data_IF_347652481090
#
_entry.id   IF_347652481090
#
_cell.length_a   1.000
_cell.length_b   1.000
_cell.length_c   1.000
_cell.angle_alpha   90.00
_cell.angle_beta   90.00
_cell.angle_gamma   90.00
#
_symmetry.space_group_name_H-M   'P 1'
#
loop_
_entity.id
_entity.type
_entity.pdbx_description
1 polymer ?
#
# COMPACT_ATOMS: atom_id res chain seq x y z
N UNK A 1 -5.42 36.99 70.67
CA UNK A 1 -4.49 38.19 69.92
C UNK A 1 -3.36 37.02 69.54
N UNK A 2 -3.54 36.74 67.99
CA UNK A 2 -2.80 35.94 67.38
C UNK A 2 -3.03 36.28 66.06
N UNK A 3 -1.95 37.24 65.47
CA UNK A 3 -1.46 37.02 64.20
C UNK A 3 -1.61 36.83 62.66
N UNK A 4 -2.73 37.54 61.51
CA UNK A 4 -2.28 37.38 60.38
C UNK A 4 -0.83 37.47 59.98
N UNK A 5 -0.62 36.68 58.80
CA UNK A 5 0.33 36.32 57.88
C UNK A 5 0.17 36.36 56.65
N UNK A 6 0.66 36.84 55.62
CA UNK A 6 0.48 36.82 54.17
C UNK A 6 1.09 35.41 53.57
N UNK A 7 0.59 35.28 52.51
CA UNK A 7 0.74 34.74 51.35
C UNK A 7 2.04 35.26 50.37
N UNK A 8 2.69 34.32 50.14
CA UNK A 8 3.55 34.92 48.93
C UNK A 8 3.74 34.81 47.39
N UNK A 9 3.96 35.44 46.43
CA UNK A 9 3.23 35.16 45.26
C UNK A 9 4.10 34.00 44.35
N UNK A 10 3.05 33.74 43.53
CA UNK A 10 3.61 32.75 41.79
C UNK A 10 4.83 33.35 41.71
N UNK A 11 5.85 32.19 41.27
CA UNK A 11 6.77 31.79 40.57
C UNK A 11 6.34 31.05 38.99
N UNK A 12 6.50 31.64 38.41
CA UNK A 12 6.87 31.04 36.86
C UNK A 12 8.14 30.37 36.64
N UNK A 13 8.24 29.19 35.74
CA UNK A 13 8.88 28.98 35.17
C UNK A 13 9.66 27.28 35.72
N UNK A 14 8.67 26.35 35.11
CA UNK A 14 9.30 24.70 34.97
C UNK A 14 8.42 24.55 33.62
N UNK A 15 9.56 24.62 32.41
CA UNK A 15 9.57 23.84 31.24
C UNK A 15 9.60 22.61 31.89
N UNK A 16 8.46 21.88 31.45
CA UNK A 16 8.54 20.20 31.63
C UNK A 16 8.44 19.54 30.15
N UNK A 17 9.97 19.71 30.25
CA UNK A 17 10.85 19.07 29.00
C UNK A 17 10.41 17.57 29.67
N UNK A 18 9.03 17.02 29.10
CA UNK A 18 8.78 15.68 29.47
C UNK A 18 9.97 14.63 28.67
N UNK A 19 10.71 14.11 29.50
CA UNK A 19 11.63 13.38 29.22
C UNK A 19 10.92 12.26 28.37
N UNK A 20 10.68 12.06 26.93
CA UNK A 20 9.90 11.19 26.58
C UNK A 20 10.59 9.72 26.92
N UNK A 21 9.76 8.56 26.90
CA UNK A 21 10.73 6.99 26.85
C UNK A 21 11.65 7.23 25.43
N UNK A 22 13.04 6.56 25.87
CA UNK A 22 13.75 5.89 25.19
C UNK A 22 13.12 4.69 23.98
N UNK A 23 12.24 4.21 24.57
CA UNK A 23 11.22 2.96 23.68
C UNK A 23 10.15 3.55 23.40
N UNK A 24 10.05 3.28 21.59
CA UNK A 24 8.43 3.81 21.14
C UNK A 24 7.67 2.92 21.66
N UNK A 25 7.37 2.06 21.72
CA UNK A 25 6.98 0.84 22.63
C UNK A 25 5.55 1.04 23.36
N UNK A 26 4.69 0.97 23.39
CA UNK A 26 3.63 1.51 24.06
C UNK A 26 2.49 0.26 24.87
N UNK A 27 2.41 0.36 25.92
CA UNK A 27 1.66 -0.78 26.97
C UNK A 27 0.35 -0.38 25.84
N UNK A 28 -0.42 0.54 26.08
CA UNK A 28 -1.57 0.48 25.60
C UNK A 28 -1.80 1.67 23.89
N UNK A 29 -2.38 0.75 23.31
CA UNK A 29 -2.53 1.22 21.77
C UNK A 29 -3.13 3.00 22.38
N UNK A 30 -1.79 3.80 22.01
CA UNK A 30 -2.09 5.66 21.49
C UNK A 30 -2.55 5.53 20.27
N UNK A 31 -3.20 6.46 20.30
CA UNK A 31 -3.96 7.16 18.78
C UNK A 31 -2.97 8.96 18.28
N UNK A 32 -3.07 8.86 17.31
CA UNK A 32 -2.32 9.51 16.77
C UNK A 32 -3.38 10.31 15.69
N UNK A 33 -3.77 11.21 15.91
CA UNK A 33 -5.30 11.99 14.97
C UNK A 33 -4.44 12.91 14.16
N UNK A 34 -4.86 13.06 12.64
CA UNK A 34 -4.41 13.90 12.12
C UNK A 34 -2.72 13.10 11.53
N UNK A 35 -1.82 14.14 10.48
CA UNK A 35 -0.36 13.92 9.80
C UNK A 35 0.29 15.38 10.14
N UNK A 36 0.52 15.84 11.38
CA UNK A 36 1.32 16.48 11.33
C UNK A 36 2.57 16.25 11.42
N UNK A 37 3.18 17.16 10.63
CA UNK A 37 4.60 16.93 10.90
C UNK A 37 5.91 17.39 11.53
N UNK A 38 4.79 18.47 12.51
CA UNK A 38 5.81 18.49 13.74
C UNK A 38 5.44 17.74 15.30
N UNK A 39 4.65 17.10 14.96
CA UNK A 39 4.22 15.78 15.83
C UNK A 39 5.63 15.33 15.63
N UNK A 40 6.17 15.22 17.23
CA UNK A 40 7.42 14.51 17.44
C UNK A 40 7.46 12.94 17.66
N UNK A 41 6.19 12.41 17.75
CA UNK A 41 5.87 10.67 18.07
C UNK A 41 5.94 10.48 16.61
N UNK A 42 5.18 11.02 15.64
CA UNK A 42 5.25 10.80 14.36
C UNK A 42 5.97 10.67 13.41
N UNK A 43 6.98 12.13 13.85
CA UNK A 43 8.26 11.79 13.08
C UNK A 43 9.53 10.94 13.86
N UNK A 44 9.25 10.44 15.22
CA UNK A 44 9.90 8.99 15.75
C UNK A 44 9.69 7.77 15.07
N UNK A 45 8.39 7.80 14.90
CA UNK A 45 8.27 6.50 14.27
C UNK A 45 8.43 6.50 12.55
N UNK A 46 8.11 7.41 12.26
CA UNK A 46 8.69 7.48 10.35
C UNK A 46 10.55 6.97 10.54
N UNK A 47 11.07 7.79 11.10
CA UNK A 47 12.60 7.27 11.27
C UNK A 47 12.65 6.46 12.14
N UNK A 48 12.03 5.89 12.89
CA UNK A 48 12.20 4.02 12.56
C UNK A 48 11.16 3.04 11.68
N UNK A 49 10.88 3.44 10.89
CA UNK A 49 10.04 2.81 9.48
C UNK A 49 11.31 3.19 8.52
N UNK A 50 12.23 4.36 8.16
CA UNK A 50 12.78 3.96 7.35
C UNK A 50 14.47 3.80 7.66
N UNK A 51 14.48 3.16 9.04
CA UNK A 51 15.83 2.31 9.72
C UNK A 51 15.30 0.69 9.79
N UNK A 52 13.94 0.67 9.81
CA UNK A 52 14.02 -0.58 9.76
C UNK A 52 14.15 -1.37 8.57
N UNK A 53 14.53 -3.26 8.48
CA UNK A 53 15.14 -3.62 7.47
C UNK A 53 14.29 -5.02 6.86
N UNK A 54 13.41 -5.14 7.49
CA UNK A 54 12.46 -6.43 7.83
C UNK A 54 11.23 -6.29 8.60
N UNK A 55 10.58 -5.09 7.49
CA UNK A 55 8.84 -4.96 7.46
C UNK A 55 7.92 -6.00 6.90
N UNK A 56 7.07 -6.17 8.05
CA UNK A 56 6.02 -6.70 7.34
C UNK A 56 4.95 -5.88 7.04
N UNK A 57 3.88 -6.40 6.02
CA UNK A 57 2.90 -5.37 5.97
C UNK A 57 1.76 -6.85 6.12
N UNK A 58 1.00 -5.72 6.48
CA UNK A 58 -0.55 -6.40 6.43
C UNK A 58 -1.79 -5.33 5.79
N UNK A 59 -2.18 -5.75 5.24
CA UNK A 59 -3.38 -4.78 4.31
C UNK A 59 -4.64 -5.13 4.18
N UNK A 60 -5.74 -4.65 4.29
CA UNK A 60 -7.26 -5.22 4.00
C UNK A 60 -7.59 -4.09 3.09
N UNK A 61 -9.16 -4.09 2.70
CA UNK A 61 -10.02 -3.54 1.90
C UNK A 61 -9.99 -2.01 1.76
N UNK A 62 -9.15 -1.21 2.57
CA UNK A 62 -8.92 -0.10 2.97
C UNK A 62 -8.09 0.65 2.05
N UNK A 63 -7.28 -0.59 1.81
CA UNK A 63 -6.04 0.28 0.64
C UNK A 63 -6.32 0.54 -1.00
N UNK A 64 -7.26 -0.32 -0.70
CA UNK A 64 -7.88 -0.51 -2.30
C UNK A 64 -9.08 1.12 -2.84
N UNK A 65 -9.46 0.72 -1.85
CA UNK A 65 -10.69 2.42 -1.97
C UNK A 65 -10.86 3.79 -2.85
N UNK A 66 -9.49 3.91 -2.68
CA UNK A 66 -9.17 4.89 -3.74
C UNK A 66 -8.92 4.28 -5.07
N UNK A 67 -8.90 3.02 -5.23
CA UNK A 67 -8.57 2.61 -6.31
C UNK A 67 -10.16 2.45 -7.09
N UNK A 68 -11.06 2.76 -6.64
CA UNK A 68 -12.55 2.30 -7.20
C UNK A 68 -13.34 1.17 -6.69
N UNK A 69 -12.28 0.49 -5.51
CA UNK A 69 -12.91 -0.96 -5.29
C UNK A 69 -13.31 -0.42 -3.71
N UNK A 70 -14.64 -0.76 -3.80
CA UNK A 70 -15.11 -0.29 -2.36
C UNK A 70 -15.12 -1.11 -1.38
N UNK A 71 -14.87 -1.15 -0.12
CA UNK A 71 -14.50 -1.78 0.91
C UNK A 71 -15.80 -3.10 1.58
N UNK A 72 -15.53 -3.85 2.15
CA UNK A 72 -16.44 -4.45 3.08
C UNK A 72 -17.34 -3.79 3.53
N UNK A 73 -17.23 -3.26 4.80
CA UNK A 73 -17.50 -2.98 6.08
C UNK A 73 -17.95 -1.58 5.75
N UNK A 74 -17.77 -0.11 5.18
CA UNK A 74 -18.24 0.90 5.32
C UNK A 74 -19.37 1.44 4.55
N UNK A 75 -19.94 2.89 5.45
CA UNK A 75 -21.77 2.62 4.86
C UNK A 75 -21.71 2.88 3.56
N UNK A 76 -21.19 2.86 2.23
CA UNK A 76 -20.57 2.92 1.25
C UNK A 76 -20.15 1.79 0.41
N UNK A 77 -20.04 0.56 1.43
CA UNK A 77 -19.09 -0.70 1.25
C UNK A 77 -19.89 -1.57 0.84
N UNK A 78 -19.61 -2.80 0.15
CA UNK A 78 -20.16 -3.85 -0.43
C UNK A 78 -21.25 -4.43 0.15
N UNK A 79 -21.24 -4.94 1.48
CA UNK A 79 -22.26 -5.08 3.03
C UNK A 79 -23.92 -4.41 2.33
N UNK A 80 -23.57 -2.90 2.46
CA UNK A 80 -24.45 -1.79 2.34
C UNK A 80 -24.96 -1.99 0.76
N UNK A 81 -24.23 -1.79 -0.03
CA UNK A 81 -24.57 -2.02 -1.40
C UNK A 81 -25.30 -3.23 -1.70
N UNK A 82 -24.98 -4.39 -1.19
CA UNK A 82 -25.96 -5.98 -1.60
C UNK A 82 -27.28 -5.66 -0.72
N UNK A 83 -27.37 -4.73 0.53
CA UNK A 83 -29.05 -4.82 1.15
C UNK A 83 -29.01 -3.84 0.07
N UNK A 84 -28.46 -2.69 -0.14
CA UNK A 84 -29.38 -1.81 -1.38
C UNK A 84 -30.08 -2.36 -2.53
N UNK A 85 -29.07 -3.41 -3.07
CA UNK A 85 -29.65 -3.76 -4.56
C UNK A 85 -31.02 -5.04 -4.13
N UNK A 86 -30.66 -5.58 -2.83
CA UNK A 86 -31.26 -6.65 -2.08
C UNK A 86 -32.01 -6.32 -1.28
N UNK A 87 -32.58 -5.28 -1.49
CA UNK A 87 -33.68 -4.84 -0.04
C UNK A 87 -34.94 -5.36 -0.26
N UNK A 88 -35.69 -5.54 -1.52
CA UNK A 88 -36.63 -6.19 -2.13
C UNK A 88 -36.44 -8.05 -1.64
N UNK A 89 -35.67 -8.40 -0.95
CA UNK A 89 -35.48 -9.69 -0.87
C UNK A 89 -35.24 -9.99 0.90
N UNK A 90 -36.42 -10.54 1.55
CA UNK A 90 -36.58 -10.26 2.75
C UNK A 90 -35.76 -11.11 3.58
N UNK A 91 -35.35 -12.66 3.08
CA UNK A 91 -33.83 -13.23 3.70
C UNK A 91 -32.80 -13.26 3.06
N UNK A 92 -32.07 -11.64 3.34
CA UNK A 92 -30.46 -11.59 3.08
C UNK A 92 -30.96 -10.38 4.79
N UNK A 93 -30.16 -10.64 5.95
CA UNK A 93 -30.28 -10.34 7.06
C UNK A 93 -29.19 -9.25 7.07
N UNK A 94 -27.73 -9.67 6.52
CA UNK A 94 -26.61 -8.73 6.33
C UNK A 94 -25.35 -8.89 5.47
N UNK A 95 -25.14 -8.14 4.66
CA UNK A 95 -24.66 -8.17 3.38
C UNK A 95 -23.05 -9.92 4.00
N UNK A 96 -22.65 -9.77 5.37
CA UNK A 96 -21.85 -10.72 5.43
C UNK A 96 -22.25 -12.06 5.49
N UNK A 97 -23.73 -12.28 5.21
CA UNK A 97 -24.16 -13.60 4.95
C UNK A 97 -23.81 -14.28 3.27
N UNK A 98 -24.15 -12.88 2.37
CA UNK A 98 -23.18 -13.02 0.93
C UNK A 98 -21.77 -13.81 0.99
N UNK A 99 -20.87 -13.66 2.23
CA UNK A 99 -19.90 -14.35 2.15
C UNK A 99 -19.54 -15.52 3.06
N UNK A 100 -20.57 -16.35 3.29
CA UNK A 100 -20.89 -17.41 4.40
C UNK A 100 -20.99 -18.47 3.90
N UNK A 101 -20.03 -20.08 3.57
CA UNK A 101 -20.24 -21.11 3.14
C UNK A 101 -21.71 -21.14 3.35
N UNK A 102 -22.70 -20.95 4.40
CA UNK A 102 -23.71 -21.34 4.33
C UNK A 102 -25.16 -20.84 3.29
N UNK A 103 -24.08 -19.80 2.29
CA UNK A 103 -25.17 -19.23 1.38
C UNK A 103 -25.12 -20.02 0.18
N UNK A 104 -24.26 -21.74 0.11
CA UNK A 104 -24.75 -22.32 -0.70
C UNK A 104 -25.78 -23.57 -0.99
N UNK A 105 -26.31 -23.15 -0.04
CA UNK A 105 -27.54 -23.88 0.66
C UNK A 105 -28.60 -23.35 0.29
N UNK A 106 -28.78 -22.11 -0.58
CA UNK A 106 -30.01 -21.25 -0.76
C UNK A 106 -29.48 -20.86 -2.76
N UNK A 107 -30.22 -21.52 -3.30
CA UNK A 107 -30.04 -21.16 -4.86
C UNK A 107 -30.35 -19.67 -5.43
N UNK A 108 -31.53 -18.99 -4.29
CA UNK A 108 -31.14 -17.71 -4.16
C UNK A 108 -30.09 -16.32 -3.85
N UNK A 109 -29.57 -17.14 -3.04
CA UNK A 109 -28.01 -16.29 -2.37
C UNK A 109 -27.50 -17.04 -3.49
N UNK A 110 -27.16 -17.67 -3.95
CA UNK A 110 -26.23 -18.41 -5.10
C UNK A 110 -26.57 -17.73 -6.00
N UNK A 111 -27.57 -17.14 -6.88
CA UNK A 111 -27.82 -16.34 -7.73
C UNK A 111 -27.05 -14.79 -7.80
N UNK A 112 -27.29 -14.27 -6.40
CA UNK A 112 -26.79 -13.10 -6.15
C UNK A 112 -25.40 -12.87 -5.67
N UNK A 113 -24.75 -14.16 -5.46
CA UNK A 113 -23.71 -14.13 -5.20
C UNK A 113 -22.95 -13.97 -6.42
N UNK A 114 -23.47 -15.14 -7.13
CA UNK A 114 -22.73 -15.15 -8.73
C UNK A 114 -22.50 -13.70 -9.30
N UNK A 115 -23.81 -12.97 -9.70
CA UNK A 115 -23.60 -11.43 -10.03
C UNK A 115 -22.99 -10.49 -9.34
N UNK A 116 -22.59 -10.32 -8.15
CA UNK A 116 -21.85 -9.81 -7.21
C UNK A 116 -20.43 -9.84 -7.62
N UNK A 117 -19.83 -11.20 -7.59
CA UNK A 117 -18.88 -11.21 -7.87
C UNK A 117 -18.43 -11.00 -9.26
N UNK A 118 -19.34 -11.04 -10.02
CA UNK A 118 -18.77 -10.75 -11.60
C UNK A 118 -18.61 -9.11 -11.67
N UNK A 119 -19.68 -8.64 -11.07
CA UNK A 119 -19.41 -7.27 -10.77
C UNK A 119 -18.21 -7.03 -10.08
N UNK A 120 -17.44 -7.89 -8.96
CA UNK A 120 -17.04 -7.34 -9.08
C UNK A 120 -15.91 -7.43 -9.37
N UNK A 121 -15.43 -8.76 -10.55
CA UNK A 121 -14.31 -8.78 -10.82
C UNK A 121 -14.07 -7.81 -12.24
N UNK A 122 -15.04 -7.66 -12.70
CA UNK A 122 -15.31 -6.38 -13.61
C UNK A 122 -14.83 -5.34 -13.42
N UNK A 123 -15.33 -4.52 -12.20
CA UNK A 123 -14.72 -3.70 -11.42
C UNK A 123 -13.14 -3.40 -11.22
N UNK A 124 -12.86 -4.52 -10.80
CA UNK A 124 -11.07 -5.19 -10.11
C UNK A 124 -10.46 -4.49 -11.10
N UNK A 125 -10.93 -5.13 -12.88
CA UNK A 125 -10.03 -4.92 -13.95
C UNK A 125 -9.39 -3.48 -14.61
N UNK A 126 -10.94 -2.95 -14.16
CA UNK A 126 -10.35 -1.33 -14.29
C UNK A 126 -9.45 -0.39 -13.57
N UNK A 127 -9.10 -1.10 -12.27
CA UNK A 127 -8.80 -0.83 -10.96
C UNK A 127 -7.25 -0.45 -11.38
N UNK A 128 -6.68 0.92 -10.81
CA UNK A 128 -5.24 1.06 -10.69
C UNK A 128 -4.87 0.86 -9.46
N UNK A 129 -3.57 0.36 -9.07
CA UNK A 129 -3.07 0.34 -7.67
C UNK A 129 -2.83 1.32 -7.01
N UNK A 130 -2.87 1.77 -6.01
CA UNK A 130 -2.84 3.07 -5.06
C UNK A 130 -1.52 3.26 -4.96
N UNK A 131 -1.74 5.02 -4.45
CA UNK A 131 -0.32 4.74 -3.59
C UNK A 131 0.31 4.04 -2.28
N UNK A 132 -0.41 3.19 -2.07
CA UNK A 132 -0.51 2.45 -1.53
C UNK A 132 0.39 1.36 -1.54
N UNK A 133 -0.18 0.90 -2.70
CA UNK A 133 0.38 -0.31 -2.98
C UNK A 133 1.83 -0.04 -3.65
N UNK A 134 2.15 0.78 -4.20
CA UNK A 134 3.34 1.63 -4.93
C UNK A 134 4.18 1.73 -3.53
N UNK A 135 3.55 1.71 -2.75
CA UNK A 135 4.81 2.05 -1.29
C UNK A 135 5.18 0.49 -0.72
N UNK A 136 4.33 -0.45 -0.63
CA UNK A 136 4.66 -1.85 -0.71
C UNK A 136 6.00 -2.31 -2.22
N UNK A 137 5.45 -1.94 -3.19
CA UNK A 137 6.68 -2.34 -3.78
C UNK A 137 7.44 -1.18 -3.66
N UNK A 138 7.68 -0.17 -3.45
CA UNK A 138 8.99 0.29 -3.06
C UNK A 138 9.49 0.12 -1.94
N UNK A 139 9.13 -0.30 -0.57
CA UNK A 139 9.84 -1.66 0.13
C UNK A 139 10.14 -2.50 -0.34
N UNK A 140 9.95 -3.72 -1.24
CA UNK A 140 10.49 -4.42 -1.67
C UNK A 140 11.97 -3.94 -2.57
N UNK A 141 11.65 -2.95 -3.20
CA UNK A 141 12.87 -2.66 -4.26
C UNK A 141 13.61 -1.94 -3.15
N UNK A 142 13.37 -1.39 -2.04
CA UNK A 142 14.41 -1.13 -0.93
C UNK A 142 14.84 -2.12 -0.33
N UNK A 143 15.10 -3.61 -0.56
CA UNK A 143 14.81 -4.48 0.31
C UNK A 143 14.50 -4.78 1.65
N UNK A 144 13.55 -3.91 2.09
CA UNK A 144 13.32 -4.00 3.17
C UNK A 144 11.68 -4.57 3.65
N UNK A 145 10.76 -5.00 2.80
CA UNK A 145 9.55 -5.79 2.71
C UNK A 145 10.29 -6.87 2.60
N UNK A 146 9.75 -7.88 4.21
CA UNK A 146 9.34 -9.12 4.77
C UNK A 146 9.02 -9.59 4.10
N UNK A 147 7.74 -9.04 4.14
CA UNK A 147 6.30 -9.66 3.54
C UNK A 147 5.36 -8.83 3.34
N UNK A 148 4.74 -8.95 2.33
CA UNK A 148 2.84 -7.92 2.59
C UNK A 148 1.91 -9.68 2.82
N UNK A 149 1.09 -9.41 3.82
CA UNK A 149 -0.31 -10.70 4.02
C UNK A 149 -1.25 -9.37 3.97
N UNK A 150 -1.87 -9.99 2.54
CA UNK A 150 -3.22 -9.03 2.49
C UNK A 150 -4.61 -9.78 2.23
N UNK A 151 -5.32 -9.16 3.03
CA UNK A 151 -6.59 -9.97 3.33
C UNK A 151 -7.94 -9.71 1.60
N UNK A 152 -7.15 -9.01 1.09
CA UNK A 152 -7.94 -8.47 -0.14
C UNK A 152 -7.55 -9.53 -1.84
N UNK A 153 -8.91 -9.32 -2.26
CA UNK A 153 -8.37 -10.61 -3.08
C UNK A 153 -8.56 -10.05 -4.73
N UNK A 154 -8.11 -8.83 -4.75
CA UNK A 154 -8.62 -8.06 -5.92
C UNK A 154 -7.06 -8.31 -6.65
N UNK A 155 -5.84 -8.28 -6.16
CA UNK A 155 -4.75 -8.87 -6.73
C UNK A 155 -4.00 -7.37 -7.28
N UNK A 156 -4.55 -6.36 -7.22
CA UNK A 156 -3.85 -5.25 -7.64
C UNK A 156 -2.38 -5.21 -7.21
N UNK A 157 -1.64 -6.07 -6.53
CA UNK A 157 -0.40 -6.07 -5.88
C UNK A 157 0.56 -6.89 -7.15
N UNK A 158 0.40 -7.39 -7.79
CA UNK A 158 0.50 -8.56 -8.94
C UNK A 158 0.75 -7.49 -9.86
N UNK A 159 -0.45 -6.05 -10.32
CA UNK A 159 0.20 -5.32 -11.59
C UNK A 159 1.12 -4.66 -11.31
N UNK A 160 1.92 -4.50 -10.22
CA UNK A 160 3.20 -3.67 -9.60
C UNK A 160 4.16 -4.33 -9.89
N UNK A 161 4.42 -5.59 -10.15
CA UNK A 161 5.63 -6.47 -9.94
C UNK A 161 5.93 -7.34 -8.86
N UNK A 162 5.01 -7.36 -7.93
CA UNK A 162 4.89 -7.97 -6.71
C UNK A 162 4.91 -9.69 -6.94
N UNK A 163 5.40 -10.41 -6.08
CA UNK A 163 5.42 -11.96 -6.38
C UNK A 163 4.09 -12.36 -5.49
N UNK A 164 3.15 -12.85 -6.07
CA UNK A 164 2.05 -13.56 -5.50
C UNK A 164 1.91 -14.81 -5.07
N UNK A 165 1.36 -15.35 -3.55
CA UNK A 165 1.19 -16.61 -2.86
C UNK A 165 0.45 -17.27 -4.10
N UNK A 166 0.69 -18.45 -4.78
CA UNK A 166 -0.26 -19.49 -5.53
C UNK A 166 -0.07 -20.70 -4.87
N UNK A 167 -1.41 -21.48 -5.27
CA UNK A 167 -1.91 -22.56 -4.24
C UNK A 167 -0.68 -23.54 -5.07
N UNK A 168 0.33 -23.92 -6.05
CA UNK A 168 1.11 -24.54 -6.36
C UNK A 168 2.09 -25.32 -5.68
N UNK A 169 2.51 -26.14 -5.23
CA UNK A 169 3.56 -26.26 -5.08
C UNK A 169 4.94 -26.26 -5.28
N UNK A 170 5.98 -25.72 -5.23
CA UNK A 170 7.10 -25.38 -5.99
C UNK A 170 7.60 -26.89 -6.29
N UNK A 171 8.92 -27.44 -7.52
CA UNK A 171 9.55 -28.33 -7.53
C UNK A 171 10.87 -28.11 -6.90
N UNK A 172 10.91 -26.60 -6.43
CA UNK A 172 12.01 -26.53 -5.52
C UNK A 172 11.73 -26.29 -3.68
N UNK A 173 12.53 -26.12 -3.10
CA UNK A 173 12.39 -26.39 -1.15
C UNK A 173 11.33 -25.34 -1.22
N UNK A 174 10.10 -25.94 -0.17
CA UNK A 174 9.04 -24.76 0.14
C UNK A 174 10.13 -23.26 0.56
N UNK A 175 11.11 -23.36 1.71
CA UNK A 175 11.52 -22.11 2.24
C UNK A 175 12.39 -21.11 0.81
N UNK A 176 12.49 -21.81 -0.08
CA UNK A 176 12.99 -20.98 -1.38
C UNK A 176 12.03 -20.54 -1.71
N UNK A 177 11.12 -21.21 -2.05
CA UNK A 177 9.46 -20.91 -2.45
C UNK A 177 9.14 -19.66 -2.05
N UNK A 178 9.06 -19.56 -0.83
CA UNK A 178 8.34 -18.71 0.19
C UNK A 178 9.13 -17.81 0.50
N UNK A 179 10.66 -18.00 0.46
CA UNK A 179 11.08 -16.59 0.61
C UNK A 179 11.28 -15.77 -0.94
N UNK A 180 11.02 -15.94 -1.96
CA UNK A 180 10.53 -15.32 -2.99
C UNK A 180 9.37 -14.71 -3.34
N UNK A 181 7.89 -15.07 -2.45
CA UNK A 181 7.01 -14.45 -2.57
C UNK A 181 7.02 -13.10 -1.97
N UNK A 182 6.42 -11.64 -2.14
CA UNK A 182 6.38 -10.55 -1.49
C UNK A 182 4.95 -10.46 -0.93
N UNK A 183 4.05 -11.38 -1.49
CA UNK A 183 2.29 -11.38 -0.93
C UNK A 183 1.89 -12.13 -0.43
N UNK A 184 1.44 -12.65 0.17
CA UNK A 184 0.57 -14.09 1.10
C UNK A 184 -0.58 -13.31 0.99
N UNK A 185 -1.62 -13.97 0.01
CA UNK A 185 -3.08 -13.56 -0.06
C UNK A 185 -3.60 -14.59 1.07
N UNK A 186 -4.61 -14.10 1.95
CA UNK A 186 -4.88 -14.46 2.82
C UNK A 186 -6.32 -15.30 2.87
N UNK A 187 -7.20 -14.88 1.76
CA UNK A 187 -8.50 -14.79 1.69
C UNK A 187 -8.91 -15.47 -0.13
N UNK A 188 -8.23 -16.03 -0.67
CA UNK A 188 -8.04 -16.15 -2.22
C UNK A 188 -7.74 -15.27 -2.92
N UNK A 189 -7.96 -15.20 -4.51
CA UNK A 189 -8.12 -14.57 -5.10
C UNK A 189 -9.16 -14.10 -6.04
N UNK A 190 -9.46 -12.84 -6.93
CA UNK A 190 -10.32 -13.15 -7.82
C UNK A 190 -9.94 -13.26 -9.62
N UNK A 191 -8.77 -14.16 -9.74
CA UNK A 191 -8.18 -14.11 -10.82
C UNK A 191 -8.94 -15.79 -11.37
N UNK A 192 -9.26 -16.62 -10.92
CA UNK A 192 -9.72 -17.53 -11.01
C UNK A 192 -11.01 -18.25 -10.09
N UNK A 193 -11.72 -19.03 -11.03
CA UNK A 193 -12.81 -19.77 -10.60
C UNK A 193 -12.16 -20.84 -9.70
N UNK A 194 -12.59 -21.54 -9.06
CA UNK A 194 -12.54 -22.67 -8.15
C UNK A 194 -13.38 -23.90 -7.94
N UNK A 195 -13.18 -25.19 -8.14
CA UNK A 195 -14.19 -26.30 -7.99
C UNK A 195 -14.34 -26.37 -6.78
N UNK A 196 -16.06 -26.43 -6.14
CA UNK A 196 -16.71 -26.81 -5.07
C UNK A 196 -15.89 -28.50 -4.79
N UNK A 197 -15.79 -29.32 -5.46
CA UNK A 197 -15.05 -30.85 -5.43
C UNK A 197 -14.16 -31.49 -5.24
N UNK A 198 -13.10 -30.88 -6.66
CA UNK A 198 -12.30 -31.40 -6.89
C UNK A 198 -10.74 -30.31 -6.70
N UNK A 199 -11.11 -29.36 -6.51
CA UNK A 199 -10.52 -28.03 -5.67
C UNK A 199 -9.23 -27.20 -7.10
N UNK A 200 -9.45 -27.76 -8.14
CA UNK A 200 -9.20 -27.24 -9.61
C UNK A 200 -9.74 -26.06 -9.80
N UNK A 201 -8.61 -25.27 -10.01
CA UNK A 201 -8.38 -23.98 -10.57
C UNK A 201 -8.76 -23.56 -11.75
N UNK A 202 -9.58 -22.95 -12.14
CA UNK A 202 -9.67 -22.29 -13.74
C UNK A 202 -9.37 -20.76 -14.09
N UNK A 203 -8.71 -20.03 -14.82
CA UNK A 203 -9.32 -18.60 -15.50
C UNK A 203 -10.59 -18.76 -15.54
N UNK A 204 -10.78 -16.77 -15.24
CA UNK A 204 -12.14 -16.95 -15.55
C UNK A 204 -12.33 -16.74 -17.14
N UNK A 205 -13.41 -17.12 -18.01
CA UNK A 205 -13.75 -17.02 -19.40
C UNK A 205 -14.97 -16.06 -19.77
N UNK A 206 -15.00 -16.12 -21.01
CA UNK A 206 -15.88 -14.60 -21.47
C UNK A 206 -17.04 -16.10 -21.13
N UNK A 207 -17.34 -17.35 -21.47
CA UNK A 207 -18.92 -18.09 -20.94
C UNK A 207 -18.98 -18.22 -19.35
N UNK A 208 -18.06 -18.25 -18.49
CA UNK A 208 -18.29 -18.31 -17.10
C UNK A 208 -18.55 -16.92 -16.51
N UNK A 209 -18.22 -15.88 -17.09
CA UNK A 209 -18.49 -14.66 -16.74
C UNK A 209 -19.95 -14.20 -16.81
N UNK A 210 -20.28 -14.85 -18.26
CA UNK A 210 -21.69 -14.56 -18.58
C UNK A 210 -22.79 -15.82 -17.91
N UNK A 211 -22.57 -16.84 -17.32
CA UNK A 211 -22.95 -17.30 -16.18
C UNK A 211 -23.04 -16.74 -14.90
N UNK A 212 -22.36 -16.34 -14.74
CA UNK A 212 -22.11 -15.67 -13.12
C UNK A 212 -22.65 -14.29 -13.31
N UNK A 213 -22.80 -13.17 -14.36
CA UNK A 213 -24.05 -12.27 -15.09
C UNK A 213 -25.14 -12.43 -14.60
N UNK A 214 -25.72 -13.66 -15.23
CA UNK A 214 -26.81 -14.45 -15.19
C UNK A 214 -27.69 -15.04 -13.74
N UNK A 215 -26.48 -15.17 -12.82
CA UNK A 215 -26.80 -15.75 -11.25
C UNK A 215 -26.18 -16.73 -11.27
N UNK A 216 -25.71 -17.30 -12.36
CA UNK A 216 -25.61 -19.38 -12.54
C UNK A 216 -23.89 -19.31 -12.27
N UNK A 217 -23.90 -20.43 -11.89
CA UNK A 217 -22.42 -21.17 -11.21
C UNK A 217 -22.30 -22.32 -12.14
N UNK A 218 -21.44 -22.29 -13.12
CA UNK A 218 -21.26 -23.37 -14.39
C UNK A 218 -20.18 -24.64 -13.52
N UNK A 219 -20.79 -25.71 -14.11
CA UNK A 219 -19.93 -26.72 -14.08
C UNK A 219 -18.74 -27.21 -13.82
N UNK A 220 -17.99 -28.02 -13.50
CA UNK A 220 -16.16 -27.72 -13.79
C UNK A 220 -16.15 -29.12 -14.64
N UNK A 221 -15.49 -28.42 -15.75
CA UNK A 221 -15.26 -29.20 -16.80
C UNK A 221 -14.50 -30.92 -16.49
N UNK A 222 -13.20 -30.94 -15.70
CA UNK A 222 -12.78 -31.44 -15.28
C UNK A 222 -12.94 -32.75 -14.13
N UNK A 223 -14.35 -32.53 -13.39
CA UNK A 223 -15.40 -33.29 -12.35
C UNK A 223 -16.13 -34.31 -13.85
N UNK A 224 -16.80 -33.22 -14.74
CA UNK A 224 -17.27 -33.56 -16.57
C UNK A 224 -16.94 -34.60 -16.75
N UNK A 225 -15.32 -34.04 -17.66
CA UNK A 225 -14.84 -35.03 -18.05
C UNK A 225 -14.47 -36.62 -17.42
N UNK A 226 -14.27 -36.50 -16.25
CA UNK A 226 -14.08 -37.69 -14.99
C UNK A 226 -15.43 -38.71 -15.20
N UNK A 227 -16.58 -37.91 -15.40
CA UNK A 227 -17.98 -38.95 -14.95
C UNK A 227 -17.65 -39.38 -16.33
N UNK A 228 -17.88 -38.68 -17.35
CA UNK A 228 -17.68 -39.31 -18.67
C UNK A 228 -17.15 -40.22 -19.28
N UNK A 229 -15.76 -39.92 -18.70
CA UNK A 229 -14.41 -41.22 -18.99
C UNK A 229 -14.90 -42.37 -18.19
N UNK A 230 -15.38 -42.52 -17.15
CA UNK A 230 -16.14 -43.41 -16.01
C UNK A 230 -16.82 -44.03 -16.45
N UNK A 231 -18.25 -43.32 -17.19
CA UNK A 231 -19.35 -43.91 -17.80
C UNK A 231 -19.21 -44.72 -19.14
N UNK A 232 -18.19 -44.39 -19.79
CA UNK A 232 -17.91 -44.74 -21.09
C UNK A 232 -16.91 -46.06 -20.86
N UNK A 233 -16.11 -46.52 -19.43
CA UNK A 233 -15.60 -47.86 -19.11
C UNK A 233 -16.57 -48.47 -18.50
N UNK A 234 -17.63 -48.19 -18.36
CA UNK A 234 -18.62 -49.13 -18.01
C UNK A 234 -19.08 -48.86 -16.45
N UNK A 235 -17.79 -47.98 -15.71
CA UNK A 235 -17.76 -48.02 -13.90
C UNK A 235 -19.38 -47.33 -13.62
N UNK A 236 -19.46 -47.96 -12.24
CA UNK A 236 -20.52 -47.69 -11.38
C UNK A 236 -20.46 -46.02 -11.35
N UNK A 237 -21.10 -44.96 -11.49
CA UNK A 237 -21.19 -43.58 -11.11
C UNK A 237 -21.42 -43.74 -9.50
N UNK A 238 -20.37 -43.12 -8.71
CA UNK A 238 -20.10 -42.76 -7.58
C UNK A 238 -20.65 -41.19 -7.60
N UNK A 239 -21.88 -41.85 -7.29
CA UNK A 239 -23.20 -40.49 -7.21
C UNK A 239 -23.21 -38.80 -8.18
N UNK A 240 -23.97 -39.00 -8.99
CA UNK A 240 -24.18 -37.58 -9.93
C UNK A 240 -23.87 -36.59 -9.37
N UNK A 241 -22.72 -36.03 -9.25
CA UNK A 241 -22.35 -34.93 -8.49
C UNK A 241 -20.92 -33.93 -8.95
N UNK A 242 -21.66 -33.47 -10.84
CA UNK A 242 -20.44 -32.58 -11.14
C UNK A 242 -19.79 -31.47 -9.62
N UNK A 243 -18.54 -31.32 -9.64
CA UNK A 243 -18.55 -29.85 -8.50
C UNK A 243 -19.10 -28.58 -9.41
N UNK A 244 -19.59 -27.30 -8.96
CA UNK A 244 -19.56 -26.09 -9.11
C UNK A 244 -18.26 -25.44 -9.40
N UNK A 245 -17.97 -24.31 -10.29
CA UNK A 245 -17.66 -23.60 -10.52
C UNK A 245 -17.47 -22.09 -9.60
N UNK A 246 -16.58 -22.03 -8.58
CA UNK A 246 -16.86 -20.71 -7.93
C UNK A 246 -15.94 -19.35 -8.13
N UNK A 247 -16.16 -18.54 -7.50
CA UNK A 247 -15.05 -17.66 -7.72
C UNK A 247 -14.05 -17.71 -6.40
N UNK A 248 -12.52 -18.00 -6.71
CA UNK A 248 -11.85 -18.77 -5.18
C UNK A 248 -11.25 -17.71 -4.81
N UNK A 249 -12.16 -17.39 -3.96
CA UNK A 249 -12.59 -16.92 -2.64
C UNK A 249 -12.41 -17.34 -1.32
N UNK A 250 -11.90 -17.55 -0.24
CA UNK A 250 -12.53 -17.75 1.27
C UNK A 250 -13.36 -17.18 1.76
N UNK A 251 -14.32 -18.19 2.02
CA UNK A 251 -15.75 -17.72 2.85
C UNK A 251 -16.08 -17.84 4.30
N UNK A 252 -16.42 -16.92 4.76
CA UNK A 252 -16.81 -17.37 6.51
C UNK A 252 -17.38 -18.52 6.59
N UNK A 253 -16.84 -19.49 7.18
CA UNK A 253 -17.16 -20.83 8.13
C UNK A 253 -16.29 -21.51 7.07
N UNK A 254 -15.88 -21.14 6.12
CA UNK A 254 -14.71 -22.42 5.11
C UNK A 254 -13.37 -22.38 5.79
N UNK A 255 -12.58 -23.41 5.55
CA UNK A 255 -11.13 -23.87 5.50
C UNK A 255 -10.55 -23.47 4.90
N UNK A 256 -9.66 -22.33 5.32
CA UNK A 256 -8.55 -21.96 4.11
C UNK A 256 -7.93 -23.11 3.39
N UNK A 257 -7.86 -23.33 1.90
CA UNK A 257 -7.47 -24.03 1.20
C UNK A 257 -5.65 -24.39 1.65
N UNK A 258 -4.70 -23.13 1.70
CA UNK A 258 -3.59 -23.17 1.93
C UNK A 258 -3.29 -22.83 3.06
N UNK A 259 -4.31 -23.35 4.50
CA UNK A 259 -3.78 -22.94 5.85
C UNK A 259 -2.95 -23.20 6.31
N UNK A 260 -2.12 -24.62 5.83
CA UNK A 260 -0.99 -25.56 6.23
C UNK A 260 0.37 -24.61 5.51
N UNK A 261 0.20 -24.20 4.24
CA UNK A 261 1.25 -23.73 3.49
C UNK A 261 0.93 -22.10 4.49
N UNK A 262 0.08 -21.41 4.66
CA UNK A 262 0.47 -20.11 4.99
C UNK A 262 0.87 -19.86 6.41
N UNK A 263 0.52 -21.66 7.03
CA UNK A 263 1.18 -21.43 8.55
C UNK A 263 2.86 -21.76 8.75
N UNK A 264 2.82 -22.40 7.83
CA UNK A 264 4.06 -22.70 7.79
C UNK A 264 4.89 -22.01 7.26
N UNK A 265 4.27 -20.94 6.29
CA UNK A 265 5.30 -19.73 6.08
C UNK A 265 5.48 -18.54 6.34
N UNK A 266 4.31 -18.83 7.27
CA UNK A 266 4.25 -17.75 8.33
C UNK A 266 5.29 -17.99 9.67
N UNK A 267 5.42 -18.72 9.94
CA UNK A 267 6.75 -19.57 11.05
C UNK A 267 8.04 -18.85 10.67
N UNK A 268 8.44 -19.47 8.83
CA UNK A 268 9.76 -19.14 8.68
C UNK A 268 9.98 -17.27 8.85
N UNK A 269 8.91 -16.56 8.45
CA UNK A 269 8.70 -15.43 8.05
C UNK A 269 9.09 -14.78 9.64
N UNK A 270 8.35 -15.26 10.83
CA UNK A 270 8.51 -14.96 12.43
C UNK A 270 10.27 -15.60 12.94
N UNK A 271 10.14 -17.06 12.46
CA UNK A 271 11.72 -17.43 13.21
C UNK A 271 13.14 -16.82 12.05
N UNK A 272 13.09 -17.53 10.59
CA UNK A 272 13.93 -16.78 9.84
C UNK A 272 14.18 -15.52 9.33
N UNK A 273 13.01 -14.84 8.78
CA UNK A 273 12.29 -13.53 8.21
C UNK A 273 12.97 -12.40 9.62
N UNK A 274 12.76 -13.05 10.79
CA UNK A 274 12.92 -11.96 11.71
C UNK A 274 12.75 -10.60 11.77
N UNK A 275 11.23 -10.13 11.35
CA UNK A 275 10.84 -9.07 11.26
C UNK A 275 10.92 -7.95 12.63
N UNK A 276 11.73 -6.49 11.92
CA UNK A 276 12.02 -5.75 13.11
C UNK A 276 10.72 -4.41 12.84
N UNK A 277 9.80 -4.14 12.00
CA UNK A 277 8.33 -3.71 12.13
C UNK A 277 7.11 -4.38 11.43
N UNK A 278 6.23 -4.09 12.27
CA UNK A 278 4.51 -4.58 11.34
C UNK A 278 3.96 -3.22 11.05
N UNK A 279 3.93 -3.33 9.79
CA UNK A 279 2.55 -1.95 9.19
C UNK A 279 1.15 -2.30 8.88
N UNK A 280 0.37 -2.38 9.50
CA UNK A 280 -1.09 -2.27 9.42
C UNK A 280 -1.76 -1.44 8.83
N UNK A 281 -2.15 -1.99 7.75
CA UNK A 281 -3.31 -0.71 6.69
C UNK A 281 -4.32 -0.96 5.94
N UNK A 282 -5.50 -0.02 6.37
CA UNK A 282 -6.92 -0.43 5.74
C UNK A 282 -7.30 -1.58 6.16
N UNK A 283 -7.57 -1.68 7.31
CA UNK A 283 -7.71 -2.78 7.98
C UNK A 283 -8.80 -2.91 9.61
N UNK A 284 -9.93 -3.17 9.57
CA UNK A 284 -10.79 -3.67 10.72
C UNK A 284 -9.91 -4.07 11.63
N UNK A 285 -9.27 -5.34 11.28
CA UNK A 285 -9.15 -6.49 12.13
C UNK A 285 -10.24 -7.23 12.65
N UNK A 286 -11.19 -7.51 11.95
CA UNK A 286 -12.41 -7.89 12.82
C UNK A 286 -12.17 -9.78 12.50
N UNK A 287 -11.52 -10.29 11.22
CA UNK A 287 -11.11 -11.25 10.87
C UNK A 287 -10.39 -12.26 12.03
N UNK A 288 -10.35 -13.45 12.63
CA UNK A 288 -9.73 -14.20 13.76
C UNK A 288 -8.39 -14.93 13.18
N UNK A 289 -9.00 -15.32 11.95
CA UNK A 289 -7.46 -15.61 11.59
C UNK A 289 -6.09 -14.61 11.37
N UNK A 290 -6.45 -13.18 11.44
CA UNK A 290 -5.86 -12.32 11.17
C UNK A 290 -5.45 -11.02 12.07
N UNK A 291 -6.15 -11.53 13.18
CA UNK A 291 -5.61 -11.51 14.43
C UNK A 291 -4.78 -12.44 15.37
N UNK A 292 -4.56 -13.51 15.16
CA UNK A 292 -3.96 -14.56 15.48
C UNK A 292 -2.60 -13.79 14.49
N UNK A 293 -2.64 -13.83 13.40
CA UNK A 293 -1.70 -13.68 12.50
C UNK A 293 -0.67 -12.32 12.80
N UNK A 294 -1.54 -11.05 13.43
CA UNK A 294 -1.02 -9.80 13.88
C UNK A 294 -0.43 -10.03 15.21
N UNK A 295 -1.50 -11.22 16.21
CA UNK A 295 -0.45 -11.53 17.70
C UNK A 295 0.87 -12.26 17.31
N UNK A 296 0.86 -13.11 16.47
CA UNK A 296 2.32 -13.93 16.72
C UNK A 296 3.56 -12.78 15.76
N UNK A 297 3.04 -12.33 15.09
CA UNK A 297 4.51 -11.20 14.81
C UNK A 297 4.67 -10.35 15.27
N UNK A 298 3.54 -9.58 16.33
CA UNK A 298 3.76 -8.25 17.55
C UNK A 298 4.92 -8.90 18.07
N UNK A 299 4.51 -10.30 18.87
CA UNK A 299 5.85 -10.55 20.00
C UNK A 299 7.05 -10.42 19.29
N UNK A 300 7.18 -11.21 18.36
CA UNK A 300 8.75 -11.40 17.92
C UNK A 300 9.24 -9.78 17.65
N UNK A 301 8.52 -8.96 16.94
CA UNK A 301 9.06 -8.06 16.42
C UNK A 301 9.28 -6.47 17.79
N UNK A 302 8.08 -7.09 18.97
CA UNK A 302 8.41 -6.19 20.17
C UNK A 302 9.67 -6.31 21.32
N UNK A 303 10.25 -8.22 21.24
CA UNK A 303 11.18 -8.78 21.40
C UNK A 303 12.42 -8.16 21.19
N UNK A 304 12.60 -7.70 19.86
CA UNK A 304 13.56 -6.56 19.05
C UNK A 304 13.72 -5.37 19.32
N UNK A 305 12.40 -4.59 20.16
CA UNK A 305 12.90 -2.83 19.87
C UNK A 305 11.95 -2.77 18.80
N UNK A 306 11.51 -3.50 18.15
CA UNK A 306 10.83 -3.13 16.85
C UNK A 306 9.24 -2.65 17.45
N UNK A 307 8.87 -1.93 15.88
CA UNK A 307 7.51 -0.80 16.84
C UNK A 307 6.28 -1.48 15.34
N UNK A 308 4.90 -1.46 15.98
CA UNK A 308 4.00 -1.64 14.73
C UNK A 308 2.81 -0.92 15.45
N UNK A 309 2.35 -0.51 13.74
CA UNK A 309 1.33 0.59 13.46
C UNK A 309 0.37 0.04 12.98
N UNK A 310 -0.91 0.92 13.09
CA UNK A 310 -2.26 0.76 12.22
C UNK A 310 -2.70 1.95 11.52
N UNK A 311 -2.81 1.93 10.01
CA UNK A 311 -2.71 3.30 9.48
C UNK A 311 -4.46 2.81 8.70
N UNK A 312 -5.30 3.57 9.82
CA UNK A 312 -6.84 3.19 9.25
C UNK A 312 -7.68 4.51 9.47
N UNK A 313 -8.63 4.85 8.71
CA UNK A 313 -9.78 6.09 8.53
C UNK A 313 -10.31 5.59 10.19
N UNK A 314 -10.52 4.55 10.06
CA UNK A 314 -11.36 3.91 11.53
C UNK A 314 -10.77 3.23 12.54
N UNK A 315 -11.34 3.60 13.96
CA UNK A 315 -10.84 2.95 15.17
C UNK A 315 -11.23 1.69 15.13
N UNK A 316 -10.44 0.77 15.62
CA UNK A 316 -10.44 -0.57 16.17
C UNK A 316 -10.61 -0.68 17.96
N UNK A 317 -11.37 -2.07 18.11
CA UNK A 317 -11.78 -1.96 19.22
C UNK A 317 -10.20 -1.93 20.12
N UNK A 318 -10.12 -1.22 20.85
CA UNK A 318 -9.30 -0.81 21.72
C UNK A 318 -8.31 -2.18 22.70
N UNK A 319 -9.55 -2.86 23.52
CA UNK A 319 -8.80 -3.35 24.36
C UNK A 319 -8.62 -4.47 24.07
N UNK A 320 -8.67 -5.25 22.52
CA UNK A 320 -8.22 -6.23 22.34
C UNK A 320 -6.55 -6.28 21.46
N UNK A 321 -6.32 -5.10 21.65
CA UNK A 321 -5.13 -4.55 21.03
C UNK A 321 -3.52 -3.78 22.15
N UNK A 322 -4.15 -3.19 22.74
CA UNK A 322 -3.41 -2.70 23.71
C UNK A 322 -1.92 -4.47 23.75
N UNK A 323 -0.43 -3.36 24.16
CA UNK A 323 0.37 -3.94 24.22
C UNK A 323 0.85 -5.25 22.76
N UNK A 324 -0.16 -5.33 21.81
CA UNK A 324 0.32 -5.82 20.79
C UNK A 324 0.20 -4.81 19.28
N UNK A 325 -0.64 -3.27 19.42
CA UNK A 325 -0.26 -2.74 18.27
C UNK A 325 0.24 -1.36 18.89
N UNK A 326 1.20 -0.59 19.10
CA UNK A 326 2.20 0.56 19.73
C UNK A 326 0.96 1.96 19.03
N UNK A 327 0.59 2.38 18.01
CA UNK A 327 0.27 3.69 16.96
C UNK A 327 -1.00 2.93 16.09
N UNK A 328 -2.08 3.46 16.82
CA UNK A 328 -3.45 3.59 15.40
C UNK A 328 -2.85 5.57 15.01
N UNK A 329 -2.52 5.61 13.94
CA UNK A 329 -2.73 6.82 12.75
C UNK A 329 -4.05 6.74 12.17
N UNK A 330 -5.32 7.56 12.69
CA UNK A 330 -6.17 7.73 12.19
C UNK A 330 -5.97 8.85 10.77
N UNK A 331 -5.88 7.97 9.52
CA UNK A 331 -5.40 9.06 7.94
C UNK A 331 -6.23 7.73 7.14
N UNK A 332 -6.38 8.34 6.11
CA UNK A 332 -6.13 7.57 5.13
C UNK A 332 -4.85 7.11 4.13
N UNK A 333 -5.08 5.76 4.13
CA UNK A 333 -3.53 5.11 3.65
C UNK A 333 -2.71 5.71 2.83
N UNK A 334 -3.05 6.58 2.09
CA UNK A 334 -2.72 7.33 0.47
C UNK A 334 -2.00 8.92 0.86
N UNK A 335 -3.02 9.20 2.00
CA UNK A 335 -2.41 10.14 2.46
C UNK A 335 -1.32 10.17 3.04
N UNK A 336 -1.67 8.99 4.46
CA UNK A 336 -0.66 8.36 4.52
C UNK A 336 1.17 8.63 4.44
N UNK A 337 0.66 7.93 2.89
CA UNK A 337 2.01 7.56 2.20
C UNK A 337 2.91 8.72 1.72
N UNK A 338 1.86 9.97 1.87
CA UNK A 338 1.60 11.08 0.49
C UNK A 338 2.86 11.93 1.52
N UNK A 339 2.38 11.73 2.96
CA UNK A 339 2.97 12.24 4.59
C UNK A 339 4.47 11.83 4.40
N UNK A 340 4.35 10.49 4.48
CA UNK A 340 5.81 9.77 4.18
C UNK A 340 6.90 9.99 3.21
N UNK A 341 6.43 10.46 1.99
CA UNK A 341 6.90 11.12 0.93
C UNK A 341 7.81 12.55 1.45
N UNK A 342 6.73 13.35 2.01
CA UNK A 342 7.52 14.81 2.55
C UNK A 342 8.28 14.76 3.59
N UNK A 343 8.27 13.33 5.23
CA UNK A 343 8.81 13.52 5.95
C UNK A 343 10.21 12.74 5.64
N UNK A 344 10.42 12.00 5.19
CA UNK A 344 11.72 11.18 4.88
C UNK A 344 11.88 10.89 3.17
N UNK A 345 11.47 12.36 2.52
CA UNK A 345 12.10 11.93 1.37
C UNK A 345 13.54 11.41 0.42
N UNK A 346 14.66 11.29 1.50
CA UNK A 346 15.65 10.18 0.81
C UNK A 346 15.10 8.81 1.08
N UNK A 347 14.53 8.21 1.78
CA UNK A 347 13.57 6.95 1.96
C UNK A 347 13.36 6.25 0.13
N UNK A 348 12.60 7.28 -0.11
CA UNK A 348 11.83 7.13 -1.20
C UNK A 348 12.77 7.71 -2.86
N UNK A 349 13.78 8.10 -2.53
CA UNK A 349 14.78 8.15 -3.81
C UNK A 349 15.70 6.58 -4.25
N UNK A 350 15.87 7.00 -5.29
CA UNK A 350 16.72 5.67 -5.72
C UNK A 350 18.44 5.86 -5.62
N UNK A 351 18.92 4.70 -5.40
CA UNK A 351 20.37 4.86 -4.54
C UNK A 351 21.50 6.43 -5.49
N UNK A 352 21.30 6.11 -6.83
CA UNK A 352 21.63 7.18 -7.82
C UNK A 352 21.57 8.22 -7.38
N UNK A 353 20.12 9.16 -7.51
CA UNK A 353 19.26 10.28 -7.11
C UNK A 353 19.90 10.54 -5.70
N UNK A 354 20.39 9.54 -4.38
CA UNK A 354 21.20 10.01 -3.12
C UNK A 354 22.50 10.44 -3.51
N UNK A 355 22.97 9.62 -4.32
CA UNK A 355 24.53 10.10 -4.40
C UNK A 355 24.46 11.24 -5.08
N UNK A 356 23.70 11.79 -5.94
CA UNK A 356 23.87 12.68 -6.86
C UNK A 356 23.39 13.85 -5.99
N UNK A 357 22.65 13.71 -5.53
CA UNK A 357 21.31 14.81 -4.63
C UNK A 357 23.13 15.31 -2.84
N UNK A 358 23.69 13.84 -2.74
CA UNK A 358 24.82 14.01 -1.64
C UNK A 358 25.98 15.16 -2.57
N UNK A 359 26.38 14.81 -3.81
CA UNK A 359 27.26 15.52 -4.23
C UNK A 359 26.90 16.55 -4.59
N UNK A 360 25.89 17.08 -5.06
CA UNK A 360 24.67 18.26 -5.13
C UNK A 360 25.64 19.38 -3.71
N UNK A 361 24.66 18.59 -3.06
CA UNK A 361 24.73 19.07 -1.16
C UNK A 361 26.41 19.58 -1.10
N UNK A 362 27.72 18.58 -1.37
CA UNK A 362 28.98 18.96 -1.26
C UNK A 362 29.35 20.21 -1.91
N UNK A 363 29.23 20.25 -3.60
CA UNK A 363 29.48 21.22 -4.27
C UNK A 363 28.64 22.59 -3.70
N UNK A 364 27.68 22.55 -3.38
CA UNK A 364 27.11 23.61 -2.91
C UNK A 364 27.14 24.13 -1.59
N UNK A 365 28.13 23.33 -1.07
CA UNK A 365 28.51 23.59 0.42
C UNK A 365 29.80 24.20 0.36
N UNK A 366 30.41 23.69 -0.49
CA UNK A 366 31.93 24.01 -1.01
C UNK A 366 32.36 25.20 -1.46
N UNK A 367 31.05 25.92 -2.60
CA UNK A 367 31.00 27.27 -3.05
C UNK A 367 30.52 27.97 -2.16
N UNK A 368 29.67 27.70 -1.11
CA UNK A 368 29.41 28.79 -0.23
C UNK A 368 30.78 29.02 1.07
N UNK A 369 31.68 28.14 0.74
CA UNK A 369 33.23 28.11 1.77
C UNK A 369 33.55 29.32 1.22
N UNK A 370 33.91 28.62 -0.04
CA UNK A 370 34.54 29.98 -0.92
C UNK A 370 33.98 31.80 -1.39
N UNK A 371 32.56 31.67 -1.02
CA UNK A 371 32.17 32.89 -1.18
C UNK A 371 32.38 33.97 0.33
N UNK A 372 32.30 32.82 1.10
CA UNK A 372 32.72 33.72 2.60
C UNK A 372 34.33 33.93 2.45
N UNK A 373 35.34 32.84 1.92
CA UNK A 373 36.54 32.87 2.00
C UNK A 373 37.03 34.57 1.18
N UNK A 374 36.02 34.46 0.41
CA UNK A 374 36.44 35.71 -0.89
C UNK A 374 36.03 37.00 -0.21
N UNK A 375 34.58 36.73 0.62
CA UNK A 375 33.96 37.99 1.39
C UNK A 375 35.16 38.44 2.61
N UNK A 376 35.98 37.84 3.40
CA UNK A 376 36.65 37.67 4.64
C UNK A 376 38.30 37.94 4.26
N UNK A 377 38.38 37.80 2.87
CA UNK A 377 39.76 38.54 2.60
C UNK A 377 39.26 40.14 1.90
N UNK A 378 38.02 40.64 0.67
CA UNK A 378 37.57 41.71 1.02
C UNK A 378 37.26 42.61 2.44
N UNK A 379 38.52 42.68 3.66
CA UNK A 379 38.40 43.21 4.52
C UNK A 379 37.35 44.69 4.81
N UNK A 380 36.40 44.48 5.91
CA UNK A 380 35.75 45.81 6.62
C UNK A 380 35.91 47.20 5.88
N UNK A 381 35.54 47.90 5.18
CA UNK A 381 35.33 49.19 4.74
C UNK A 381 35.76 50.35 5.61
N UNK A 382 36.68 51.20 5.90
CA UNK A 382 36.86 51.37 7.06
C UNK A 382 35.94 52.90 7.19
N UNK A 383 35.31 53.20 8.42
CA UNK A 383 34.00 54.69 8.50
C UNK A 383 34.31 55.34 8.09
N UNK A 384 34.91 55.71 6.88
CA UNK A 384 35.13 56.95 6.36
C UNK A 384 34.50 56.91 4.51
N UNK A 385 33.49 58.31 4.13
CA UNK A 385 33.08 57.99 2.94
C UNK A 385 34.09 58.53 2.16
N UNK A 386 34.95 57.93 1.10
CA UNK A 386 36.29 58.38 0.33
C UNK A 386 35.06 58.06 -1.30
N UNK A 387 34.66 58.98 -1.65
CA UNK A 387 34.31 59.07 -3.11
C UNK A 387 35.58 58.77 -4.36
N UNK A 388 35.63 57.33 -4.57
CA UNK A 388 36.07 56.65 -5.85
C UNK A 388 35.81 55.08 -6.17
N UNK A 389 34.59 54.73 -6.48
CA UNK A 389 34.50 52.90 -6.64
C UNK A 389 35.16 52.94 -8.34
N UNK A 390 36.15 52.41 -7.69
CA UNK A 390 37.04 51.21 -8.61
C UNK A 390 36.11 49.89 -8.52
N UNK A 391 36.39 49.17 -9.51
CA UNK A 391 35.46 47.77 -9.39
C UNK A 391 36.03 46.95 -8.47
N UNK A 392 35.71 46.52 -7.36
CA UNK A 392 35.83 45.74 -6.30
C UNK A 392 34.89 44.60 -6.96
N UNK A 393 35.87 43.38 -6.83
CA UNK A 393 35.35 41.89 -7.27
C UNK A 393 33.86 41.37 -7.48
N UNK A 394 32.90 42.12 -7.73
CA UNK A 394 31.50 42.17 -7.79
C UNK A 394 31.02 40.72 -8.95
N UNK A 395 31.78 40.71 -9.49
CA UNK A 395 31.54 39.70 -10.89
C UNK A 395 32.06 38.10 -10.04
N UNK A 396 33.14 37.67 -9.45
CA UNK A 396 33.26 36.74 -9.12
C UNK A 396 32.36 36.13 -7.98
N UNK A 397 31.96 36.88 -7.26
CA UNK A 397 30.97 36.47 -6.69
C UNK A 397 28.89 36.47 -7.47
N UNK A 398 29.07 37.09 -8.23
CA UNK A 398 28.07 37.09 -9.04
C UNK A 398 27.62 36.25 -9.69
N UNK A 399 29.00 35.22 -10.39
CA UNK A 399 29.11 34.29 -10.57
C UNK A 399 28.77 32.59 -10.00
N UNK A 400 29.50 32.66 -8.53
CA UNK A 400 29.01 31.87 -7.45
C UNK A 400 27.64 31.67 -7.41
N UNK A 401 27.21 32.70 -6.95
CA UNK A 401 25.69 32.67 -6.88
C UNK A 401 24.68 31.87 -7.93
N UNK A 402 25.21 32.47 -8.98
CA UNK A 402 24.40 32.11 -10.12
C UNK A 402 24.76 30.42 -10.09
N UNK A 403 25.86 29.97 -10.11
CA UNK A 403 26.19 27.94 -9.90
C UNK A 403 25.23 27.86 -8.86
N UNK A 404 25.60 28.40 -7.78
CA UNK A 404 24.58 27.88 -6.13
C UNK A 404 23.15 27.56 -6.76
N UNK A 405 22.27 28.84 -7.84
CA UNK A 405 21.15 28.74 -7.67
C UNK A 405 20.91 27.81 -8.68
N UNK A 406 21.87 27.38 -9.85
CA UNK A 406 21.64 26.30 -10.73
C UNK A 406 21.70 25.09 -9.98
N UNK A 407 22.67 24.56 -9.20
CA UNK A 407 22.88 23.21 -8.22
C UNK A 407 21.32 23.32 -7.75
N UNK A 408 20.73 24.19 -6.88
CA UNK A 408 19.59 23.91 -6.30
C UNK A 408 18.51 24.01 -7.11
N UNK A 409 18.11 24.45 -8.67
CA UNK A 409 17.45 23.87 -9.18
C UNK A 409 17.36 22.76 -9.78
N UNK A 410 18.40 22.28 -10.16
CA UNK A 410 18.68 20.42 -10.60
C UNK A 410 18.13 19.78 -9.17
N UNK A 411 18.58 20.21 -7.93
CA UNK A 411 18.20 19.57 -6.94
C UNK A 411 16.52 19.69 -6.23
N UNK A 412 15.77 20.99 -6.72
CA UNK A 412 14.54 20.54 -6.77
C UNK A 412 14.05 19.86 -8.10
N UNK A 413 14.40 19.72 -9.26
CA UNK A 413 13.81 18.61 -10.01
C UNK A 413 13.98 17.31 -9.96
N UNK A 414 15.17 17.27 -9.21
CA UNK A 414 15.63 15.48 -8.60
C UNK A 414 14.73 15.18 -7.43
N UNK A 415 13.79 16.48 -6.62
CA UNK A 415 13.30 16.11 -5.84
C UNK A 415 11.57 16.35 -5.76
N UNK A 416 11.30 16.58 -6.98
CA UNK A 416 9.85 16.28 -7.69
C UNK A 416 9.48 16.01 -9.07
N UNK A 417 9.58 14.92 -9.39
CA UNK A 417 9.85 14.63 -10.76
C UNK A 417 8.40 14.26 -11.61
N UNK A 418 7.37 14.82 -10.43
CA UNK A 418 5.89 14.96 -11.22
C UNK A 418 5.90 16.44 -11.74
N UNK A 419 6.39 16.58 -12.63
CA UNK A 419 6.12 17.58 -13.80
C UNK A 419 6.60 17.68 -15.58
N UNK A 420 7.08 16.11 -15.55
CA UNK A 420 7.54 16.09 -17.09
C UNK A 420 6.59 15.42 -17.88
N UNK A 421 5.59 15.38 -17.53
CA UNK A 421 4.26 14.53 -18.56
C UNK A 421 3.61 15.53 -19.18
N UNK A 422 3.29 16.99 -18.86
CA UNK A 422 2.20 17.75 -19.16
C UNK A 422 3.24 18.78 -20.11
N UNK A 423 4.64 19.12 -20.16
CA UNK A 423 5.59 19.88 -20.99
C UNK A 423 5.92 19.25 -22.39
N UNK A 424 5.54 17.85 -22.27
CA UNK A 424 6.37 17.16 -23.84
C UNK A 424 5.04 17.24 -24.86
N UNK A 425 4.01 17.17 -24.24
CA UNK A 425 2.60 17.22 -25.24
C UNK A 425 2.20 18.89 -25.96
N UNK A 426 3.20 19.60 -25.67
CA UNK A 426 2.91 21.31 -26.54
C UNK A 426 3.76 21.37 -27.32
N UNK A 427 5.16 20.21 -27.16
CA UNK A 427 6.17 20.67 -27.99
C UNK A 427 5.88 19.86 -29.13
N UNK A 428 4.88 18.85 -29.32
CA UNK A 428 4.65 17.84 -30.70
C UNK A 428 3.60 18.40 -31.28
N UNK A 429 2.79 19.64 -30.85
CA UNK A 429 1.57 20.20 -31.64
C UNK A 429 2.22 21.09 -32.84
N UNK A 430 3.55 21.88 -31.88
CA UNK A 430 4.13 22.97 -32.90
C UNK A 430 4.70 22.45 -34.62
N UNK A 431 5.25 21.09 -34.41
CA UNK A 431 6.04 20.56 -35.26
C UNK A 431 4.70 20.30 -36.54
N UNK A 432 3.78 20.01 -35.91
CA UNK A 432 2.78 18.83 -36.79
C UNK A 432 2.08 20.42 -37.83
N UNK A 433 2.30 22.19 -37.24
CA UNK A 433 1.53 23.03 -37.76
C UNK A 433 2.49 23.73 -39.16
N UNK A 434 3.80 23.10 -38.87
CA UNK A 434 4.75 23.72 -39.98
C UNK A 434 4.69 22.78 -41.24
N UNK A 435 4.01 21.92 -41.39
CA UNK A 435 4.29 20.95 -42.55
C UNK A 435 2.91 21.28 -43.55
N UNK A 436 2.25 22.32 -43.26
CA UNK A 436 0.94 22.15 -44.72
C UNK A 436 1.39 23.24 -45.09
N UNK A 437 1.77 24.21 -45.91
CA UNK A 437 1.57 24.80 -47.13
C UNK A 437 2.32 24.16 -48.52
N UNK A 438 0.90 24.11 -49.82
CA UNK A 438 0.66 23.18 -51.05
C UNK A 438 1.87 24.23 -51.77
N UNK A 439 1.78 23.44 -53.34
CA UNK A 439 0.58 23.19 -54.29
C UNK A 439 0.79 22.09 -54.83
N UNK A 440 0.09 21.55 -55.81
CA UNK A 440 -0.57 21.11 -57.24
C UNK A 440 -0.35 20.17 -57.86
N UNK A 441 -0.95 19.30 -58.43
CA UNK A 441 -1.32 18.70 -59.94
C UNK A 441 -1.81 17.25 -59.65
N UNK A 442 -3.01 16.93 -60.70
CA UNK A 442 -3.13 15.96 -61.32
C UNK A 442 -4.43 15.30 -61.28
N UNK A 443 -5.39 15.59 -61.88
CA UNK A 443 -7.15 14.84 -62.13
C UNK A 443 -6.71 13.13 -62.68
N UNK A 444 -7.57 12.36 -62.58
CA UNK A 444 -8.55 11.30 -63.22
C UNK A 444 -9.09 10.56 -62.14
N UNK A 445 -10.14 10.53 -62.22
CA UNK A 445 -11.80 9.60 -62.94
C UNK A 445 -11.22 8.52 -62.89
N UNK A 446 -12.58 7.89 -62.48
CA UNK A 446 -13.17 6.61 -62.60
C UNK A 446 -12.78 5.29 -62.09
N UNK A 447 -14.01 4.80 -61.02
CA UNK A 447 -14.88 3.58 -61.16
C UNK A 447 -14.97 3.38 -60.06
#
# INVERSE_FOLDING_TARGET
MTSVSPSPPASRSGSMCSDLPSSLQTEKLAHIIGLDADDEVLRRVTKQLSRSRRIACLTGAGISCNAGIPDFRSSDGLYDLVKKDCSQYWSIKSGREMFDISLFRDDFKISIFAKFMERLYSNVQLAKPTKTHKFIAHLKDRNKLLRCYTQNIDGLEESIGLTLSNRKLPLTSFSSHWKNLDVVQLHGDLKTLSCTKCFQTFPWSRYWSRCLRRGELPLCPDCEALINKRFNEGKRTLGSNVGILRPNIVLYGENHPSCEIITQGLNLDIIKGNPDFLIIMGTSLKVDGVKQLVKKLSKKIHDRGGLIILVNKTPIGESSWHGIIDYQIHSDCDNWVTFLESQIPDFFKTQDQIKKLRQLKREASDLRKQMKAQKDSIGTPPTTPLRTAQGIDIQGNNELNTKIKSLNTVKRKILSPENSSEEDEEENLDTRKRAKIRPTFGDNQAS
#
